data_IF_333262248326
#
_entry.id   IF_333262248326
#
_cell.length_a   1.000
_cell.length_b   1.000
_cell.length_c   1.000
_cell.angle_alpha   90.00
_cell.angle_beta   90.00
_cell.angle_gamma   90.00
#
_symmetry.space_group_name_H-M   'P 1'
#
loop_
_entity.id
_entity.type
_entity.pdbx_description
1 polymer ?
2 non-polymer ?
3 water ?
#
# COMPACT_ATOMS: atom_id res chain seq x y z
N UNK A 1 10.51 1.63 -18.52
CA UNK A 1 9.25 1.19 -17.91
C UNK A 1 8.14 0.92 -18.92
N UNK A 2 7.95 1.86 -19.83
CA UNK A 2 6.89 1.76 -20.80
C UNK A 2 7.19 0.72 -21.89
N UNK A 3 8.44 0.24 -21.96
CA UNK A 3 8.80 -0.82 -22.92
C UNK A 3 8.73 -2.25 -22.33
N UNK A 4 8.64 -2.38 -21.00
CA UNK A 4 8.45 -3.68 -20.34
C UNK A 4 7.28 -4.48 -20.86
N UNK A 5 7.52 -5.78 -21.01
CA UNK A 5 6.47 -6.75 -21.23
C UNK A 5 5.76 -7.00 -19.88
N UNK A 6 4.57 -7.57 -19.97
CA UNK A 6 3.81 -7.99 -18.80
C UNK A 6 4.60 -8.88 -17.86
N UNK A 7 5.25 -9.92 -18.38
CA UNK A 7 6.08 -10.78 -17.50
C UNK A 7 7.24 -10.06 -16.85
N UNK A 8 7.87 -9.15 -17.57
CA UNK A 8 8.95 -8.38 -16.96
C UNK A 8 8.40 -7.39 -15.91
N UNK A 9 7.19 -6.89 -16.13
CA UNK A 9 6.56 -5.97 -15.13
C UNK A 9 6.36 -6.76 -13.85
N UNK A 10 5.77 -7.95 -13.97
CA UNK A 10 5.50 -8.84 -12.83
C UNK A 10 6.77 -9.21 -12.04
N UNK A 11 7.80 -9.66 -12.78
CA UNK A 11 9.08 -9.95 -12.16
C UNK A 11 9.70 -8.76 -11.48
N UNK A 12 9.62 -7.58 -12.11
CA UNK A 12 10.17 -6.43 -11.45
C UNK A 12 9.46 -6.12 -10.12
N UNK A 13 8.13 -6.15 -10.13
CA UNK A 13 7.37 -5.94 -8.89
C UNK A 13 7.65 -6.98 -7.78
N UNK A 14 7.72 -8.26 -8.15
CA UNK A 14 7.91 -9.30 -7.14
C UNK A 14 9.28 -9.13 -6.51
N UNK A 15 10.25 -8.76 -7.35
CA UNK A 15 11.62 -8.51 -6.89
C UNK A 15 11.75 -7.30 -5.99
N UNK A 16 10.83 -6.34 -6.14
CA UNK A 16 10.89 -5.09 -5.40
C UNK A 16 10.32 -5.25 -4.00
N UNK A 17 9.71 -6.39 -3.70
CA UNK A 17 8.91 -6.50 -2.48
C UNK A 17 9.74 -6.23 -1.24
N UNK A 18 9.17 -5.46 -0.31
CA UNK A 18 9.89 -5.22 0.93
C UNK A 18 9.84 -6.41 1.88
N UNK A 19 10.70 -6.45 2.91
CA UNK A 19 10.59 -7.50 3.87
C UNK A 19 9.42 -7.39 4.82
N UNK A 20 9.09 -8.51 5.43
CA UNK A 20 8.16 -8.50 6.54
C UNK A 20 8.93 -8.16 7.84
N UNK A 21 8.61 -7.06 8.49
CA UNK A 21 9.25 -6.70 9.78
C UNK A 21 8.55 -7.22 11.05
N UNK A 22 9.31 -7.25 12.13
CA UNK A 22 8.86 -7.69 13.42
C UNK A 22 8.62 -6.46 14.28
N UNK A 23 7.69 -6.60 15.23
CA UNK A 23 7.51 -5.62 16.32
C UNK A 23 8.68 -5.73 17.28
N UNK A 24 9.06 -4.62 17.90
CA UNK A 24 10.18 -4.57 18.84
C UNK A 24 9.55 -4.54 20.24
N UNK A 25 9.34 -5.69 20.82
CA UNK A 25 9.05 -5.77 22.27
C UNK A 25 9.80 -6.98 22.78
N UNK A 26 10.01 -6.98 24.08
CA UNK A 26 10.72 -8.06 24.70
C UNK A 26 9.65 -9.14 24.89
N UNK A 27 9.76 -10.29 24.19
CA UNK A 27 8.72 -11.31 24.28
C UNK A 27 8.84 -12.15 25.57
N UNK A 28 9.90 -11.94 26.34
CA UNK A 28 9.96 -12.49 27.69
C UNK A 28 9.22 -11.64 28.70
N UNK A 29 8.81 -10.43 28.35
CA UNK A 29 8.19 -9.52 29.33
C UNK A 29 6.68 -9.56 29.17
N UNK A 30 5.91 -9.09 30.18
CA UNK A 30 4.44 -9.13 30.08
C UNK A 30 3.84 -8.30 28.98
N UNK A 31 2.76 -8.76 28.35
CA UNK A 31 2.11 -7.96 27.29
C UNK A 31 1.23 -6.86 27.84
N UNK A 32 2.68 -0.64 25.22
CA UNK A 32 1.45 -0.02 24.75
C UNK A 32 1.25 -0.33 23.27
N UNK A 33 0.04 -0.71 22.91
CA UNK A 33 -0.27 -1.10 21.53
C UNK A 33 0.08 0.02 20.54
N UNK A 34 -0.34 1.24 20.80
CA UNK A 34 -0.07 2.33 19.85
C UNK A 34 1.43 2.62 19.67
N UNK A 35 2.21 2.53 20.74
CA UNK A 35 3.65 2.70 20.63
C UNK A 35 4.28 1.59 19.77
N UNK A 36 3.83 0.36 20.01
CA UNK A 36 4.29 -0.73 19.17
C UNK A 36 3.91 -0.55 17.68
N UNK A 37 2.68 -0.17 17.38
CA UNK A 37 2.25 -0.01 16.01
C UNK A 37 2.93 1.23 15.38
N UNK A 38 3.15 2.27 16.14
CA UNK A 38 3.88 3.45 15.62
C UNK A 38 5.34 3.13 15.25
N UNK A 39 6.03 2.42 16.13
CA UNK A 39 7.44 2.05 15.87
C UNK A 39 7.54 1.15 14.65
N UNK A 40 6.59 0.22 14.50
CA UNK A 40 6.54 -0.69 13.34
C UNK A 40 6.34 0.10 12.06
N UNK A 41 5.35 0.98 12.08
CA UNK A 41 5.13 1.87 10.96
C UNK A 41 6.34 2.75 10.56
N UNK A 42 7.00 3.37 11.54
CA UNK A 42 8.25 4.18 11.30
C UNK A 42 9.30 3.33 10.54
N UNK A 43 9.52 2.09 10.99
CA UNK A 43 10.52 1.26 10.33
C UNK A 43 10.13 0.78 8.91
N UNK A 44 8.87 0.44 8.74
CA UNK A 44 8.31 0.03 7.41
C UNK A 44 8.48 1.15 6.37
N UNK A 45 8.38 2.39 6.81
CA UNK A 45 8.44 3.52 5.88
C UNK A 45 9.73 3.62 5.15
N UNK A 46 10.85 3.35 5.85
CA UNK A 46 12.12 3.33 5.17
C UNK A 46 12.16 2.30 4.05
N UNK A 47 11.65 1.11 4.32
CA UNK A 47 11.62 0.06 3.34
C UNK A 47 10.65 0.35 2.20
N UNK A 48 9.60 1.06 2.54
CA UNK A 48 8.62 1.50 1.53
C UNK A 48 9.25 2.45 0.49
N UNK A 49 10.09 3.38 0.96
CA UNK A 49 10.88 4.25 0.05
C UNK A 49 11.70 3.43 -0.93
N UNK A 50 12.40 2.46 -0.41
CA UNK A 50 13.22 1.58 -1.27
C UNK A 50 12.45 0.81 -2.29
N UNK A 51 11.29 0.29 -1.86
CA UNK A 51 10.36 -0.35 -2.73
C UNK A 51 9.85 0.60 -3.85
N UNK A 52 9.42 1.80 -3.47
CA UNK A 52 8.80 2.76 -4.41
C UNK A 52 9.83 3.09 -5.51
N UNK A 53 11.06 3.27 -5.08
CA UNK A 53 12.17 3.56 -6.02
C UNK A 53 12.37 2.42 -7.06
N UNK A 54 11.90 1.20 -6.77
CA UNK A 54 12.01 0.03 -7.69
C UNK A 54 10.80 -0.31 -8.50
N UNK A 55 9.71 0.45 -8.30
CA UNK A 55 8.51 0.32 -9.11
C UNK A 55 8.84 1.03 -10.43
N UNK A 56 8.75 0.33 -11.58
CA UNK A 56 9.12 0.93 -12.85
C UNK A 56 8.36 2.23 -13.09
N UNK A 57 9.06 3.26 -13.55
CA UNK A 57 8.48 4.53 -13.80
C UNK A 57 8.61 5.53 -12.69
N UNK A 58 8.65 5.03 -11.45
CA UNK A 58 8.59 5.95 -10.29
C UNK A 58 9.76 6.90 -10.25
N UNK A 59 11.00 6.40 -10.46
CA UNK A 59 12.18 7.29 -10.41
C UNK A 59 12.34 8.17 -11.64
N UNK A 60 11.47 8.01 -12.64
CA UNK A 60 11.50 8.86 -13.82
C UNK A 60 10.89 10.19 -13.47
N UNK A 61 10.07 10.20 -12.43
CA UNK A 61 9.39 11.42 -11.97
C UNK A 61 10.32 12.37 -11.23
N UNK A 62 9.92 13.61 -11.08
CA UNK A 62 10.64 14.58 -10.25
C UNK A 62 10.66 14.15 -8.79
N UNK A 63 11.69 14.57 -8.06
CA UNK A 63 11.72 14.29 -6.62
C UNK A 63 10.43 14.87 -5.91
N UNK A 64 10.02 16.08 -6.26
CA UNK A 64 8.86 16.74 -5.61
C UNK A 64 7.59 15.87 -5.87
N UNK A 65 7.51 15.30 -7.08
CA UNK A 65 6.36 14.45 -7.41
C UNK A 65 6.42 13.08 -6.72
N UNK A 66 7.60 12.49 -6.66
CA UNK A 66 7.78 11.30 -5.83
C UNK A 66 7.32 11.49 -4.37
N UNK A 67 7.74 12.59 -3.73
CA UNK A 67 7.32 12.96 -2.34
C UNK A 67 5.78 13.08 -2.24
N UNK A 68 5.21 13.86 -3.15
CA UNK A 68 3.74 14.04 -3.14
C UNK A 68 3.02 12.68 -3.24
N UNK A 69 3.41 11.84 -4.19
CA UNK A 69 2.80 10.50 -4.27
C UNK A 69 2.92 9.64 -3.04
N UNK A 70 4.12 9.59 -2.44
CA UNK A 70 4.25 8.86 -1.17
C UNK A 70 3.51 9.45 0.01
N UNK A 71 3.53 10.76 0.09
CA UNK A 71 2.76 11.46 1.12
C UNK A 71 1.26 11.09 1.03
N UNK A 72 0.71 11.00 -0.21
CA UNK A 72 -0.70 10.66 -0.36
C UNK A 72 -0.98 9.21 -0.08
N UNK A 73 -0.07 8.32 -0.44
CA UNK A 73 -0.27 6.89 -0.44
C UNK A 73 0.25 6.06 0.75
N UNK A 74 1.07 6.61 1.65
CA UNK A 74 1.88 5.73 2.53
C UNK A 74 0.96 4.91 3.49
N UNK A 75 -0.15 5.47 3.95
CA UNK A 75 -1.00 4.66 4.88
C UNK A 75 -1.83 3.61 4.15
N UNK A 76 -2.27 3.94 2.95
CA UNK A 76 -2.90 2.94 2.07
C UNK A 76 -1.98 1.75 1.80
N UNK A 77 -0.70 2.03 1.52
CA UNK A 77 0.34 1.03 1.23
C UNK A 77 0.59 0.11 2.43
N UNK A 78 0.70 0.70 3.64
CA UNK A 78 0.80 -0.07 4.84
C UNK A 78 -0.44 -0.99 5.04
N UNK A 79 -1.61 -0.42 4.81
CA UNK A 79 -2.87 -1.14 5.00
C UNK A 79 -3.08 -2.28 4.02
N UNK A 80 -2.82 -2.06 2.72
CA UNK A 80 -2.96 -3.13 1.76
C UNK A 80 -1.93 -4.27 2.13
N UNK A 81 -0.74 -3.91 2.62
CA UNK A 81 0.23 -4.92 3.04
C UNK A 81 -0.32 -5.77 4.20
N UNK A 82 -0.91 -5.09 5.20
CA UNK A 82 -1.52 -5.75 6.37
C UNK A 82 -2.63 -6.69 5.95
N UNK A 83 -3.53 -6.22 5.09
CA UNK A 83 -4.66 -7.02 4.65
C UNK A 83 -4.18 -8.25 3.89
N UNK A 84 -3.13 -8.13 3.10
CA UNK A 84 -2.55 -9.25 2.41
C UNK A 84 -1.93 -10.28 3.36
N UNK A 85 -1.10 -9.81 4.28
CA UNK A 85 -0.48 -10.66 5.33
C UNK A 85 -1.52 -11.39 6.17
N UNK A 86 -2.68 -10.75 6.39
CA UNK A 86 -3.73 -11.26 7.25
C UNK A 86 -4.75 -12.21 6.53
N UNK A 87 -4.55 -12.46 5.25
CA UNK A 87 -5.58 -13.11 4.43
C UNK A 87 -5.89 -14.52 4.93
N UNK A 88 -4.84 -15.28 5.33
CA UNK A 88 -4.98 -16.69 5.76
C UNK A 88 -5.08 -16.81 7.29
N UNK A 89 -5.46 -15.72 7.96
CA UNK A 89 -5.67 -15.63 9.39
C UNK A 89 -7.03 -15.02 9.73
N UNK A 90 -8.11 -15.79 9.42
CA UNK A 90 -9.45 -15.26 9.66
C UNK A 90 -9.61 -14.69 11.06
N UNK A 91 -10.23 -13.52 11.18
CA UNK A 91 -10.44 -12.84 12.44
C UNK A 91 -9.23 -12.16 13.14
N UNK A 92 -8.04 -12.20 12.53
CA UNK A 92 -6.90 -11.56 13.12
C UNK A 92 -6.18 -10.66 12.10
N UNK A 93 -5.39 -9.76 12.61
CA UNK A 93 -4.56 -8.84 11.77
C UNK A 93 -3.11 -9.10 12.11
N UNK A 94 -2.38 -9.56 11.09
CA UNK A 94 -0.95 -9.88 11.21
C UNK A 94 -0.13 -8.61 10.96
N UNK A 95 -0.05 -7.74 11.97
CA UNK A 95 0.79 -6.57 11.89
C UNK A 95 2.24 -6.99 11.69
N UNK A 96 2.66 -7.98 12.44
CA UNK A 96 3.98 -8.58 12.32
C UNK A 96 3.87 -10.06 12.68
N UNK A 97 4.91 -10.90 12.38
CA UNK A 97 4.75 -12.37 12.72
C UNK A 97 4.64 -12.65 14.19
N UNK A 98 5.11 -11.71 15.00
CA UNK A 98 5.04 -11.72 16.47
C UNK A 98 4.05 -10.73 17.02
N UNK A 99 3.11 -10.32 16.19
CA UNK A 99 2.10 -9.37 16.67
C UNK A 99 0.85 -9.59 15.85
N UNK A 100 0.13 -10.67 16.18
CA UNK A 100 -1.08 -11.05 15.51
C UNK A 100 -2.23 -10.68 16.43
N UNK A 101 -3.03 -9.68 16.07
CA UNK A 101 -4.05 -9.14 16.96
C UNK A 101 -5.50 -9.37 16.48
N UNK A 102 -6.40 -9.61 17.44
CA UNK A 102 -7.83 -9.74 17.13
C UNK A 102 -8.56 -8.46 17.36
N UNK A 103 -9.84 -8.41 17.00
CA UNK A 103 -10.56 -7.14 17.14
C UNK A 103 -10.72 -6.69 18.58
N UNK A 104 -10.86 -7.62 19.52
CA UNK A 104 -10.90 -7.24 20.94
C UNK A 104 -9.64 -6.53 21.37
N UNK A 105 -8.47 -6.95 20.88
CA UNK A 105 -7.24 -6.23 21.19
C UNK A 105 -7.26 -4.75 20.73
N UNK A 106 -8.07 -4.43 19.73
CA UNK A 106 -8.19 -3.05 19.26
C UNK A 106 -9.02 -2.14 20.16
N UNK A 107 -9.91 -2.72 20.94
CA UNK A 107 -10.73 -1.98 21.92
C UNK A 107 -9.87 -1.19 22.92
N UNK A 108 -8.64 -1.62 23.13
CA UNK A 108 -7.72 -0.92 24.03
C UNK A 108 -7.40 0.53 23.64
N UNK A 109 -7.90 1.03 22.50
CA UNK A 109 -7.72 2.44 22.13
C UNK A 109 -9.00 3.00 21.50
N UNK A 110 -9.56 4.04 22.11
CA UNK A 110 -10.81 4.65 21.62
C UNK A 110 -10.70 4.99 20.14
N UNK A 111 -11.69 4.55 19.33
CA UNK A 111 -11.68 4.74 17.85
C UNK A 111 -11.01 3.65 16.97
N UNK A 112 -10.25 2.77 17.60
CA UNK A 112 -9.45 1.83 16.87
C UNK A 112 -10.24 0.59 16.42
N UNK A 113 -11.20 0.12 17.21
CA UNK A 113 -11.91 -1.14 16.81
C UNK A 113 -12.62 -1.02 15.45
N UNK A 114 -13.11 0.19 15.18
CA UNK A 114 -13.77 0.52 13.94
C UNK A 114 -12.84 0.33 12.75
N UNK A 115 -11.59 0.75 12.91
CA UNK A 115 -10.60 0.60 11.85
C UNK A 115 -10.21 -0.88 11.70
N UNK A 116 -9.95 -1.53 12.81
CA UNK A 116 -9.64 -2.98 12.85
C UNK A 116 -10.72 -3.75 12.07
N UNK A 117 -11.95 -3.43 12.37
CA UNK A 117 -13.07 -4.11 11.70
C UNK A 117 -13.09 -3.96 10.19
N UNK A 118 -12.76 -2.76 9.72
CA UNK A 118 -12.76 -2.50 8.31
C UNK A 118 -11.62 -3.27 7.63
N UNK A 119 -10.48 -3.31 8.27
CA UNK A 119 -9.31 -4.05 7.74
C UNK A 119 -9.57 -5.57 7.70
N UNK A 120 -10.16 -6.08 8.75
CA UNK A 120 -10.56 -7.51 8.77
C UNK A 120 -11.54 -7.88 7.66
N UNK A 121 -12.56 -7.06 7.43
CA UNK A 121 -13.43 -7.25 6.31
C UNK A 121 -12.73 -7.23 4.94
N UNK A 122 -11.74 -6.33 4.76
CA UNK A 122 -11.08 -6.26 3.48
C UNK A 122 -10.26 -7.59 3.28
N UNK A 123 -9.65 -8.07 4.35
CA UNK A 123 -8.88 -9.33 4.30
C UNK A 123 -9.82 -10.47 3.92
N UNK A 124 -11.00 -10.45 4.55
CA UNK A 124 -12.12 -11.37 4.21
C UNK A 124 -12.46 -11.34 2.70
N UNK A 125 -12.57 -10.15 2.12
CA UNK A 125 -12.88 -9.98 0.68
C UNK A 125 -11.78 -10.53 -0.18
N UNK A 126 -10.51 -10.25 0.22
CA UNK A 126 -9.33 -10.82 -0.50
C UNK A 126 -9.41 -12.36 -0.53
N UNK A 127 -9.68 -12.94 0.64
CA UNK A 127 -9.85 -14.42 0.78
C UNK A 127 -11.02 -14.91 -0.13
N UNK A 128 -12.16 -14.24 -0.09
CA UNK A 128 -13.27 -14.58 -1.02
C UNK A 128 -12.90 -14.52 -2.54
N UNK A 129 -12.01 -13.61 -2.92
CA UNK A 129 -11.61 -13.52 -4.31
C UNK A 129 -10.46 -14.39 -4.62
N UNK A 130 -9.88 -15.04 -3.61
CA UNK A 130 -8.66 -15.78 -3.83
C UNK A 130 -7.52 -14.96 -4.54
N UNK A 131 -7.25 -13.78 -3.97
CA UNK A 131 -6.23 -12.89 -4.49
C UNK A 131 -4.88 -13.57 -4.53
N UNK A 132 -4.21 -13.43 -5.68
CA UNK A 132 -2.89 -13.99 -5.94
C UNK A 132 -1.81 -12.94 -5.71
N UNK A 133 -0.64 -13.44 -5.32
CA UNK A 133 0.51 -12.60 -5.01
C UNK A 133 0.86 -11.66 -6.12
N UNK A 134 0.79 -12.16 -7.34
CA UNK A 134 1.12 -11.33 -8.51
C UNK A 134 0.12 -10.17 -8.73
N UNK A 135 -1.11 -10.43 -8.37
CA UNK A 135 -2.20 -9.44 -8.45
C UNK A 135 -1.99 -8.38 -7.38
N UNK A 136 -1.67 -8.84 -6.17
CA UNK A 136 -1.41 -7.95 -4.98
C UNK A 136 -0.28 -6.93 -5.28
N UNK A 137 0.86 -7.41 -5.81
CA UNK A 137 1.93 -6.47 -6.15
C UNK A 137 1.50 -5.42 -7.20
N UNK A 138 0.73 -5.82 -8.21
CA UNK A 138 0.18 -4.89 -9.18
C UNK A 138 -0.68 -3.85 -8.45
N UNK A 139 -1.53 -4.28 -7.55
CA UNK A 139 -2.45 -3.39 -6.91
C UNK A 139 -1.73 -2.41 -6.02
N UNK A 140 -0.66 -2.84 -5.33
CA UNK A 140 0.05 -1.95 -4.43
C UNK A 140 0.77 -0.86 -5.23
N UNK A 141 1.26 -1.20 -6.44
CA UNK A 141 1.91 -0.20 -7.28
C UNK A 141 0.94 0.79 -7.88
N UNK A 142 -0.29 0.30 -8.17
CA UNK A 142 -1.38 1.13 -8.61
C UNK A 142 -1.73 2.20 -7.55
N UNK A 143 -1.80 1.81 -6.27
CA UNK A 143 -2.03 2.78 -5.11
C UNK A 143 -0.99 3.87 -5.12
N UNK A 144 0.27 3.49 -5.19
CA UNK A 144 1.40 4.44 -5.25
C UNK A 144 1.28 5.46 -6.35
N UNK A 145 0.94 5.02 -7.57
CA UNK A 145 0.91 5.93 -8.69
C UNK A 145 -0.42 6.76 -8.76
N UNK A 146 -1.51 6.20 -8.24
CA UNK A 146 -2.86 6.79 -8.48
C UNK A 146 -3.25 7.74 -7.35
N UNK A 147 -2.84 7.45 -6.12
CA UNK A 147 -3.49 8.15 -4.97
C UNK A 147 -3.28 9.65 -4.97
N UNK A 148 -2.10 10.11 -5.32
CA UNK A 148 -1.83 11.49 -5.44
C UNK A 148 -1.83 12.15 -6.80
N UNK A 149 -2.14 11.40 -7.87
CA UNK A 149 -2.05 11.94 -9.22
C UNK A 149 -3.14 13.02 -9.60
N UNK A 150 -4.21 13.13 -8.79
CA UNK A 150 -5.32 14.08 -9.07
C UNK A 150 -5.12 15.32 -8.18
N UNK A 151 -4.10 15.31 -7.30
CA UNK A 151 -3.88 16.47 -6.37
C UNK A 151 -2.52 17.19 -6.53
N UNK A 152 -1.85 17.04 -7.68
CA UNK A 152 -0.63 17.87 -7.94
C UNK A 152 -0.83 19.42 -7.89
N UNK A 153 -1.10 21.94 -9.83
CA UNK A 153 -0.09 22.36 -10.82
C UNK A 153 -0.38 21.96 -12.27
N UNK A 154 -0.19 22.90 -13.18
CA UNK A 154 -0.32 22.60 -14.60
C UNK A 154 0.87 23.25 -15.35
N UNK A 155 2.06 23.25 -14.73
CA UNK A 155 3.28 23.56 -15.46
C UNK A 155 3.41 22.51 -16.57
N UNK A 156 4.17 22.83 -17.60
CA UNK A 156 4.43 21.88 -18.64
C UNK A 156 5.02 20.58 -18.06
N UNK A 157 5.94 20.68 -17.07
CA UNK A 157 6.56 19.48 -16.49
C UNK A 157 5.44 18.65 -15.80
N UNK A 158 4.51 19.31 -15.13
CA UNK A 158 3.46 18.61 -14.37
C UNK A 158 2.57 17.86 -15.36
N UNK A 159 2.30 18.49 -16.48
CA UNK A 159 1.47 17.86 -17.52
C UNK A 159 2.18 16.58 -18.08
N UNK A 160 3.50 16.68 -18.25
CA UNK A 160 4.31 15.50 -18.71
C UNK A 160 4.33 14.38 -17.63
N UNK A 161 4.50 14.79 -16.36
CA UNK A 161 4.47 13.88 -15.23
C UNK A 161 3.13 13.12 -15.14
N UNK A 162 2.01 13.82 -15.28
CA UNK A 162 0.69 13.16 -15.17
C UNK A 162 0.47 12.18 -16.34
N UNK A 163 0.90 12.58 -17.54
CA UNK A 163 0.85 11.70 -18.69
C UNK A 163 1.66 10.43 -18.49
N UNK A 164 2.88 10.56 -17.97
CA UNK A 164 3.71 9.41 -17.73
C UNK A 164 3.06 8.46 -16.73
N UNK A 165 2.66 9.00 -15.58
CA UNK A 165 1.94 8.23 -14.53
C UNK A 165 0.78 7.44 -15.18
N UNK A 166 -0.05 8.08 -16.00
CA UNK A 166 -1.18 7.37 -16.58
C UNK A 166 -0.77 6.29 -17.59
N UNK A 167 0.27 6.55 -18.36
CA UNK A 167 0.91 5.50 -19.16
C UNK A 167 1.49 4.30 -18.39
N UNK A 168 2.09 4.56 -17.25
CA UNK A 168 2.58 3.46 -16.43
C UNK A 168 1.40 2.68 -15.80
N UNK A 169 0.38 3.40 -15.38
CA UNK A 169 -0.84 2.73 -14.90
C UNK A 169 -1.47 1.83 -15.95
N UNK A 170 -1.55 2.30 -17.21
CA UNK A 170 -2.05 1.52 -18.34
C UNK A 170 -1.25 0.22 -18.50
N UNK A 171 0.03 0.31 -18.32
CA UNK A 171 0.89 -0.87 -18.41
C UNK A 171 0.57 -1.87 -17.28
N UNK A 172 0.34 -1.36 -16.05
CA UNK A 172 -0.08 -2.26 -14.96
C UNK A 172 -1.43 -2.91 -15.18
N UNK A 173 -2.41 -2.17 -15.80
CA UNK A 173 -3.70 -2.72 -16.14
C UNK A 173 -3.48 -3.88 -17.17
N UNK A 174 -2.69 -3.59 -18.17
CA UNK A 174 -2.31 -4.67 -19.18
C UNK A 174 -1.75 -5.95 -18.50
N UNK A 175 -0.94 -5.75 -17.45
CA UNK A 175 -0.21 -6.81 -16.77
C UNK A 175 -1.24 -7.63 -15.98
N UNK A 176 -2.15 -6.92 -15.29
CA UNK A 176 -3.19 -7.58 -14.53
C UNK A 176 -4.00 -8.49 -15.41
N UNK A 177 -4.50 -7.94 -16.53
CA UNK A 177 -5.26 -8.69 -17.51
C UNK A 177 -4.44 -9.91 -18.02
N UNK A 178 -3.19 -9.65 -18.35
CA UNK A 178 -2.28 -10.76 -18.77
C UNK A 178 -2.23 -11.88 -17.74
N UNK A 179 -2.07 -11.53 -16.47
CA UNK A 179 -2.06 -12.52 -15.40
C UNK A 179 -3.32 -13.35 -15.34
N UNK A 180 -4.46 -12.71 -15.55
CA UNK A 180 -5.72 -13.37 -15.48
C UNK A 180 -5.98 -14.24 -16.73
N UNK A 181 -5.58 -13.76 -17.92
CA UNK A 181 -5.64 -14.59 -19.16
C UNK A 181 -4.79 -15.86 -19.02
N UNK A 182 -3.61 -15.69 -18.47
CA UNK A 182 -2.69 -16.81 -18.19
C UNK A 182 -3.28 -17.85 -17.23
N UNK A 183 -4.05 -17.39 -16.24
CA UNK A 183 -4.77 -18.24 -15.33
C UNK A 183 -5.94 -18.93 -16.01
N UNK A 184 -6.29 -18.50 -17.21
CA UNK A 184 -7.35 -19.15 -18.00
C UNK A 184 -8.74 -18.57 -17.84
N UNK A 185 -8.89 -17.41 -17.23
CA UNK A 185 -10.21 -16.81 -17.19
C UNK A 185 -10.66 -16.35 -18.59
N UNK A 186 -11.96 -16.39 -18.83
CA UNK A 186 -12.54 -15.86 -20.06
C UNK A 186 -12.43 -14.33 -20.13
N UNK A 187 -12.62 -13.75 -21.32
CA UNK A 187 -12.52 -12.29 -21.44
C UNK A 187 -13.50 -11.60 -20.54
N UNK A 188 -14.70 -12.16 -20.41
CA UNK A 188 -15.72 -11.58 -19.52
C UNK A 188 -15.23 -11.61 -18.07
N UNK A 189 -14.67 -12.75 -17.69
CA UNK A 189 -14.21 -12.92 -16.35
C UNK A 189 -13.02 -11.99 -16.07
N UNK A 190 -12.18 -11.79 -17.06
CA UNK A 190 -11.04 -10.90 -16.87
C UNK A 190 -11.51 -9.47 -16.53
N UNK A 191 -12.41 -8.90 -17.33
CA UNK A 191 -12.85 -7.56 -17.05
C UNK A 191 -13.64 -7.45 -15.75
N UNK A 192 -14.46 -8.46 -15.43
CA UNK A 192 -15.16 -8.43 -14.17
C UNK A 192 -14.22 -8.45 -12.97
N UNK A 193 -13.19 -9.29 -13.02
CA UNK A 193 -12.21 -9.38 -11.90
C UNK A 193 -11.31 -8.14 -11.79
N UNK A 194 -10.93 -7.57 -12.91
CA UNK A 194 -10.21 -6.31 -12.92
C UNK A 194 -11.02 -5.27 -12.16
N UNK A 195 -12.31 -5.14 -12.51
CA UNK A 195 -13.20 -4.17 -11.83
C UNK A 195 -13.32 -4.48 -10.34
N UNK A 196 -13.58 -5.73 -9.93
CA UNK A 196 -13.64 -6.09 -8.54
C UNK A 196 -12.38 -5.65 -7.76
N UNK A 197 -11.21 -5.97 -8.30
CA UNK A 197 -9.96 -5.59 -7.67
C UNK A 197 -9.80 -4.05 -7.51
N UNK A 198 -10.10 -3.28 -8.54
CA UNK A 198 -9.91 -1.82 -8.49
C UNK A 198 -10.92 -1.14 -7.58
N UNK A 199 -12.09 -1.74 -7.43
CA UNK A 199 -13.11 -1.17 -6.55
C UNK A 199 -12.74 -1.37 -5.07
N UNK A 200 -11.99 -2.41 -4.73
CA UNK A 200 -11.47 -2.57 -3.34
C UNK A 200 -10.53 -1.43 -3.04
N UNK A 201 -9.82 -0.92 -4.01
CA UNK A 201 -8.98 0.27 -3.80
C UNK A 201 -9.67 1.49 -3.23
N UNK A 202 -10.92 1.70 -3.62
CA UNK A 202 -11.72 2.75 -3.03
C UNK A 202 -11.89 2.58 -1.52
N UNK A 203 -12.14 1.35 -1.06
CA UNK A 203 -12.27 1.07 0.31
C UNK A 203 -10.96 1.28 1.08
N UNK A 204 -9.84 0.85 0.46
CA UNK A 204 -8.54 1.05 1.08
C UNK A 204 -8.28 2.56 1.28
N UNK A 205 -8.59 3.40 0.30
CA UNK A 205 -8.59 4.85 0.48
C UNK A 205 -9.42 5.33 1.64
N UNK A 206 -10.62 4.82 1.78
CA UNK A 206 -11.50 5.17 2.87
C UNK A 206 -10.90 4.85 4.22
N UNK A 207 -10.40 3.65 4.31
CA UNK A 207 -9.66 3.22 5.51
C UNK A 207 -8.51 4.11 5.87
N UNK A 208 -7.70 4.46 4.88
CA UNK A 208 -6.56 5.36 5.15
C UNK A 208 -7.05 6.70 5.65
N UNK A 209 -8.12 7.23 5.03
CA UNK A 209 -8.65 8.50 5.53
C UNK A 209 -9.13 8.42 6.93
N UNK A 210 -9.77 7.34 7.28
CA UNK A 210 -10.21 7.20 8.61
C UNK A 210 -9.02 7.10 9.61
N UNK A 211 -7.98 6.41 9.21
CA UNK A 211 -6.79 6.31 10.05
C UNK A 211 -6.03 7.60 10.18
N UNK A 212 -5.90 8.36 9.09
CA UNK A 212 -5.21 9.63 9.16
C UNK A 212 -5.96 10.58 10.13
N UNK A 213 -7.31 10.52 10.15
CA UNK A 213 -8.10 11.28 11.10
C UNK A 213 -7.66 10.95 12.52
N UNK A 214 -7.50 9.67 12.80
CA UNK A 214 -6.98 9.23 14.14
C UNK A 214 -5.57 9.79 14.45
N UNK A 215 -4.66 9.58 13.53
CA UNK A 215 -3.31 10.11 13.67
C UNK A 215 -3.25 11.65 13.89
N UNK A 216 -3.83 12.46 12.99
CA UNK A 216 -3.95 13.93 13.21
C UNK A 216 -4.62 14.32 14.52
N UNK A 217 -5.57 13.52 15.00
CA UNK A 217 -6.19 13.80 16.29
C UNK A 217 -5.22 13.57 17.50
N UNK A 218 -4.08 12.87 17.28
CA UNK A 218 -3.03 12.79 18.33
C UNK A 218 -2.25 14.09 18.50
N UNK A 219 -2.24 14.96 17.49
CA UNK A 219 -1.57 16.27 17.55
C UNK A 219 -0.13 16.10 18.07
N UNK A 220 0.68 15.40 17.27
CA UNK A 220 2.02 14.92 17.67
C UNK A 220 3.03 15.09 16.53
N UNK A 221 4.17 15.75 16.81
CA UNK A 221 5.24 15.98 15.81
C UNK A 221 6.02 14.69 15.48
N UNK A 222 5.90 13.65 16.30
CA UNK A 222 6.56 12.34 16.04
C UNK A 222 5.62 11.29 15.44
N UNK A 223 4.48 11.76 14.95
CA UNK A 223 3.51 10.90 14.31
C UNK A 223 3.12 11.60 12.98
N UNK A 224 2.94 10.78 11.93
CA UNK A 224 2.77 11.18 10.52
C UNK A 224 4.07 11.75 9.93
N UNK A 225 4.59 11.11 8.86
CA UNK A 225 5.82 11.61 8.26
C UNK A 225 5.65 12.94 7.56
N UNK A 226 6.46 13.93 7.93
CA UNK A 226 6.38 15.26 7.29
C UNK A 226 6.89 15.20 5.85
N UNK A 227 6.46 16.16 5.04
CA UNK A 227 7.04 16.42 3.71
C UNK A 227 8.54 16.32 3.73
N UNK A 228 9.14 16.97 4.72
CA UNK A 228 10.58 17.11 4.86
C UNK A 228 11.30 15.82 5.18
N UNK A 229 10.71 14.99 6.03
CA UNK A 229 11.32 13.66 6.29
C UNK A 229 11.20 12.80 5.04
N UNK A 230 10.05 12.85 4.36
CA UNK A 230 9.92 12.07 3.14
C UNK A 230 10.89 12.60 2.10
N UNK A 231 11.00 13.92 2.01
CA UNK A 231 11.94 14.57 1.07
C UNK A 231 13.37 14.18 1.39
N UNK A 232 13.76 14.34 2.66
CA UNK A 232 15.06 13.84 3.10
C UNK A 232 15.33 12.37 2.78
N UNK A 233 14.38 11.44 3.00
CA UNK A 233 14.68 10.05 2.71
C UNK A 233 14.75 9.70 1.24
N UNK A 234 13.86 10.32 0.46
CA UNK A 234 13.84 10.08 -0.98
C UNK A 234 15.00 10.82 -1.71
N UNK A 235 15.53 11.89 -1.11
CA UNK A 235 16.55 12.75 -1.82
C UNK A 235 17.92 12.13 -1.58
N UNK A 236 18.17 10.99 -2.19
CA UNK A 236 19.37 10.24 -1.91
C UNK A 236 20.52 10.74 -2.78
N UNK A 237 21.72 10.65 -2.24
CA UNK A 237 22.94 10.92 -3.03
C UNK A 237 23.35 9.57 -3.65
X LIG B 1 -5.07 4.21 13.26
X LIG B 1 -4.42 3.43 12.14
X LIG B 1 -3.68 4.50 11.34
X LIG B 1 -2.28 0.18 9.88
X LIG B 1 -0.87 -0.06 10.42
X LIG B 1 -0.38 0.53 11.56
X LIG B 1 0.94 0.28 11.97
X LIG B 1 1.81 -0.60 11.33
X LIG B 1 1.31 -1.18 10.22
X LIG B 1 0.01 -0.93 9.77
X LIG B 1 -0.04 -1.71 8.64
X LIG B 1 -0.42 2.73 12.53
X LIG B 1 0.05 3.41 11.41
X LIG B 1 0.82 4.56 11.57
X LIG B 1 1.11 5.04 12.86
X LIG B 1 -0.16 3.22 13.81
X LIG B 1 3.55 7.89 12.69
X LIG B 1 2.99 8.44 13.69
X LIG B 1 -3.46 2.36 12.74
X LIG B 1 -2.55 1.85 11.70
X LIG B 1 -3.20 0.69 11.02
X LIG B 1 1.08 -2.41 8.33
X LIG B 1 1.88 -2.04 9.33
X LIG B 1 -1.21 1.51 12.35
X LIG B 1 0.61 4.36 13.97
X LIG B 1 1.89 6.26 13.07
X LIG B 1 2.93 6.55 12.28
X LIG B 1 4.49 8.35 11.96
#
# INVERSE_FOLDING_TARGET
ALSLTADQMVSALLDAEPPILYSEYDPTRPFSMMGLLTNLADRELVHMINWAKRVPGFVDLTLHDQVHLLESAWLEILMIGLVWRSMEHPGKLLFAPNLLLDRNQGKSVEGMVEIFDMLLATSSRFRMMNLQGEEFVCLKSIILLNSGVYTFSSTLKSLEEKDHIHRVLDKITDTLIHLMAKAGLTLQQQHQRLAQLLLILSHIRHMSNKGMEHLYSMKCKNVVPSYDLLLEMLDAH
H8W C1 C2 C3 C7 C8 C9 C10 C11 C12 C13 C14 C19 C20 C21 C22 C24 C27 O28 C4 N5 C6 N15 N16 C18 C23 C25 C26 O29
#
